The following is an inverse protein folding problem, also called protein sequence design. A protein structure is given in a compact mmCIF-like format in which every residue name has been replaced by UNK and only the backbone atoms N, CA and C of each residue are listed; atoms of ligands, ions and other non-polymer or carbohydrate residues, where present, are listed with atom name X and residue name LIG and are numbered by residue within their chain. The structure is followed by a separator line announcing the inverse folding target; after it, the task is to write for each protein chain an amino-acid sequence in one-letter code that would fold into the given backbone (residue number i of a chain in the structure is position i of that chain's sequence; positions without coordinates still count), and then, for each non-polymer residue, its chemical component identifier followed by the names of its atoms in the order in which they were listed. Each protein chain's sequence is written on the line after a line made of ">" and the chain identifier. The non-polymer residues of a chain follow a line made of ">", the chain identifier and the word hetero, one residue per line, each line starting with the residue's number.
data_IF_294936576949
#
_entry.id   IF_294936576949
#
_cell.length_a   1.000
_cell.length_b   1.000
_cell.length_c   1.000
_cell.angle_alpha   90.00
_cell.angle_beta   90.00
_cell.angle_gamma   90.00
#
_symmetry.space_group_name_H-M   'P 1'
#
loop_
_entity.id
_entity.type
_entity.pdbx_description
1 polymer ?
#
# COMPACT_ATOMS: atom_id res chain seq x y z
N UNK A 1 -6.53 -8.73 -8.39
CA UNK A 1 -6.84 -7.85 -7.22
C UNK A 1 -5.44 -6.28 -7.18
N UNK A 2 -5.42 -5.29 -6.94
CA UNK A 2 -4.52 -4.29 -6.65
C UNK A 2 -4.65 -3.89 -5.27
N UNK A 3 -3.63 -3.46 -4.45
CA UNK A 3 -3.60 -2.85 -3.19
C UNK A 3 -3.37 -1.77 -3.07
N UNK A 4 -3.99 -0.57 -2.29
CA UNK A 4 -3.61 0.65 -2.31
C UNK A 4 -4.00 0.59 -0.80
N UNK A 5 -2.76 1.44 -0.16
CA UNK A 5 -2.86 1.52 0.95
C UNK A 5 -2.55 3.16 1.14
N UNK A 6 -3.29 3.78 2.24
CA UNK A 6 -3.97 4.87 2.45
C UNK A 6 -3.09 5.47 4.53
N UNK A 7 -2.29 6.42 4.12
CA UNK A 7 -1.56 6.62 5.70
C UNK A 7 -3.20 6.74 6.76
N UNK A 8 -2.51 6.34 8.17
CA UNK A 8 -3.48 6.50 9.00
C UNK A 8 -2.41 6.98 10.35
N UNK A 9 -3.24 6.92 11.53
CA UNK A 9 -3.27 7.59 13.04
C UNK A 9 -3.86 6.80 14.02
N UNK A 10 -3.86 6.23 14.72
CA UNK A 10 -4.65 5.25 15.97
C UNK A 10 -6.05 5.69 16.50
N UNK A 11 -7.06 5.27 15.81
CA UNK A 11 -8.46 5.73 16.08
C UNK A 11 -9.73 4.61 14.92
N UNK A 12 -9.10 4.19 13.93
CA UNK A 12 -9.60 3.88 13.09
C UNK A 12 -10.34 2.45 12.97
N UNK A 13 -10.23 1.73 14.47
CA UNK A 13 -10.88 0.40 14.13
C UNK A 13 -12.46 0.29 14.71
N UNK A 14 -12.59 1.77 15.02
CA UNK A 14 -13.71 1.55 15.42
C UNK A 14 -14.68 2.68 14.25
N UNK A 15 -13.74 3.27 13.35
CA UNK A 15 -14.46 3.66 12.07
C UNK A 15 -14.70 3.27 11.17
N UNK A 16 -14.23 1.53 10.62
CA UNK A 16 -14.92 0.99 9.36
C UNK A 16 -15.56 0.23 10.01
N UNK A 17 -16.43 -0.38 11.13
CA UNK A 17 -17.56 -0.27 11.83
C UNK A 17 -18.44 0.31 11.82
N UNK A 18 -18.32 1.62 12.39
CA UNK A 18 -18.79 3.01 12.56
C UNK A 18 -20.01 3.34 11.35
N UNK A 19 -19.04 2.84 10.08
CA UNK A 19 -19.93 3.21 8.62
C UNK A 19 -20.13 1.77 8.21
N UNK A 20 -20.56 0.45 8.89
CA UNK A 20 -20.71 -0.38 8.02
C UNK A 20 -19.85 -1.19 7.35
N UNK A 21 -18.72 -0.94 7.38
CA UNK A 21 -17.60 -1.51 6.71
C UNK A 21 -16.96 -2.73 7.30
N UNK A 22 -17.04 -3.95 6.62
CA UNK A 22 -16.37 -4.66 7.60
C UNK A 22 -14.88 -5.01 7.15
N UNK A 23 -13.97 -5.09 8.65
CA UNK A 23 -12.54 -5.35 8.53
C UNK A 23 -12.11 -6.81 7.90
N UNK A 24 -11.07 -6.96 7.31
CA UNK A 24 -10.38 -7.99 6.89
C UNK A 24 -9.52 -8.35 7.91
N UNK A 25 -10.01 -9.65 8.33
CA UNK A 25 -8.83 -10.09 9.84
C UNK A 25 -8.42 -11.22 9.19
N UNK A 26 -7.19 -11.32 9.77
CA UNK A 26 -6.58 -12.92 10.44
C UNK A 26 -7.50 -14.04 11.05
N UNK A 27 -8.54 -13.76 11.95
CA UNK A 27 -9.64 -14.58 12.49
C UNK A 27 -8.90 -13.93 13.90
N UNK A 28 -8.23 -13.01 14.60
CA UNK A 28 -7.97 -13.21 16.03
C UNK A 28 -8.06 -11.46 16.02
N UNK A 29 -7.63 -11.10 15.79
CA UNK A 29 -6.96 -9.17 15.64
C UNK A 29 -7.79 -8.25 14.69
N UNK A 30 -8.63 -7.32 15.39
CA UNK A 30 -9.44 -6.28 14.01
C UNK A 30 -8.63 -5.49 13.59
N UNK A 31 -6.84 -5.51 14.02
CA UNK A 31 -5.58 -4.80 13.08
C UNK A 31 -4.76 -5.77 13.15
N UNK A 32 -3.40 -5.22 12.10
CA UNK A 32 -1.97 -6.06 11.86
C UNK A 32 -0.94 -4.95 12.45
N UNK A 33 -0.45 -5.54 13.36
CA UNK A 33 0.84 -5.00 13.78
C UNK A 33 2.18 -5.51 12.98
N UNK A 34 2.86 -4.46 12.06
CA UNK A 34 3.75 -4.50 11.42
C UNK A 34 5.11 -3.95 12.02
N UNK A 35 5.72 -4.68 12.41
CA UNK A 35 7.13 -4.50 13.28
C UNK A 35 8.22 -4.01 12.36
N UNK A 36 8.51 -4.58 11.26
CA UNK A 36 9.59 -4.17 10.16
C UNK A 36 8.68 -2.87 9.78
N UNK A 37 7.80 -2.47 9.58
CA UNK A 37 7.60 -0.89 9.54
C UNK A 37 6.97 0.04 10.96
N UNK A 38 7.00 -0.20 12.02
CA UNK A 38 7.16 0.29 12.89
C UNK A 38 5.32 0.52 12.81
N UNK A 39 4.67 0.01 12.28
CA UNK A 39 3.54 0.33 11.79
C UNK A 39 2.30 -0.44 12.61
N UNK A 40 0.88 -0.01 12.35
CA UNK A 40 0.00 -0.73 12.53
C UNK A 40 -1.48 -0.52 11.63
N UNK A 41 -1.86 -1.83 11.21
CA UNK A 41 -2.62 -1.38 10.13
C UNK A 41 -4.15 -2.01 10.44
N UNK A 42 -5.22 -1.61 10.14
CA UNK A 42 -6.94 -1.82 9.32
C UNK A 42 -6.69 -2.10 8.03
N UNK A 43 -7.49 -3.57 7.47
CA UNK A 43 -7.69 -3.75 5.94
C UNK A 43 -9.67 -4.23 5.77
N UNK A 44 -9.86 -3.87 4.57
CA UNK A 44 -10.71 -3.54 4.46
C UNK A 44 -10.75 -3.84 2.83
N UNK A 45 -12.20 -4.57 2.53
CA UNK A 45 -12.39 -4.47 0.92
C UNK A 45 -12.96 -2.97 0.27
N UNK A 46 -12.79 -2.59 -0.70
CA UNK A 46 -14.19 -1.96 -1.31
C UNK A 46 -14.63 -2.59 -2.43
N UNK A 47 -15.74 -1.94 -3.16
CA UNK A 47 -16.88 -2.86 -3.98
C UNK A 47 -16.12 -3.34 -5.06
N UNK A 48 -15.24 -3.15 -5.37
CA UNK A 48 -14.66 -4.10 -6.67
C UNK A 48 -13.20 -5.06 -5.99
N UNK A 49 -13.31 -5.59 -4.43
CA UNK A 49 -12.66 -6.64 -3.91
C UNK A 49 -11.44 -5.87 -3.92
N UNK A 50 -10.90 -4.83 -4.17
CA UNK A 50 -9.29 -4.10 -3.58
C UNK A 50 -9.62 -4.32 -2.02
N UNK A 51 -8.09 -4.60 -2.03
CA UNK A 51 -7.23 -4.32 -0.44
C UNK A 51 -7.30 -3.38 -0.39
N UNK A 52 -8.07 -2.52 0.84
CA UNK A 52 -7.73 -1.38 1.21
C UNK A 52 -7.03 -1.42 2.64
N UNK A 53 -5.92 -0.46 2.37
CA UNK A 53 -5.31 -0.37 4.46
C UNK A 53 -5.16 1.16 4.67
N UNK A 54 -5.78 1.02 6.37
CA UNK A 54 -5.13 2.45 7.09
C UNK A 54 -3.73 1.94 7.91
N UNK A 55 -2.75 2.62 7.60
CA UNK A 55 -1.36 2.16 7.77
C UNK A 55 -1.06 3.33 8.87
N UNK A 56 -1.18 3.14 10.05
CA UNK A 56 -0.27 4.06 11.04
C UNK A 56 1.29 3.78 11.37
N UNK A 57 2.25 5.14 10.72
CA UNK A 57 3.49 4.46 10.97
C UNK A 57 3.35 5.16 12.22
N UNK A 58 4.83 4.84 13.35
CA UNK A 58 4.88 5.46 14.47
C UNK A 58 6.23 6.18 14.29
N UNK A 59 6.97 6.04 13.04
CA UNK A 59 8.19 6.76 12.73
C UNK A 59 8.05 7.88 11.81
N UNK A 60 6.68 7.98 11.27
CA UNK A 60 6.89 9.63 10.86
C UNK A 60 5.62 10.50 12.12
N UNK A 61 6.40 11.82 12.04
CA UNK A 61 6.04 12.95 12.74
C UNK A 61 4.77 13.09 12.26
N UNK A 62 3.61 12.68 12.54
CA UNK A 62 2.64 13.01 11.68
C UNK A 62 1.70 13.25 12.88
N UNK A 63 2.33 13.79 13.91
CA UNK A 63 1.01 14.08 15.10
C UNK A 63 0.20 15.20 14.64
N UNK A 64 -1.25 14.19 14.59
CA UNK A 64 -2.61 15.42 15.09
C UNK A 64 -2.55 15.17 16.59
N UNK A 65 -2.57 16.69 16.70
CA UNK A 65 -2.18 16.44 18.41
C UNK A 65 -4.27 15.64 19.02
N UNK A 66 -3.66 15.00 19.84
CA UNK A 66 -4.95 14.06 20.12
C UNK A 66 -5.72 14.96 21.30
N UNK A 67 -5.92 15.81 20.70
CA UNK A 67 -7.49 16.59 21.05
C UNK A 67 -9.04 15.86 20.90
N UNK A 68 -8.57 15.92 19.38
CA UNK A 68 -9.82 14.91 18.61
C UNK A 68 -9.43 13.20 18.97
N UNK A 69 -10.89 12.98 19.38
CA UNK A 69 -10.75 11.75 20.33
C UNK A 69 -11.67 10.84 19.07
N UNK A 70 -12.72 11.69 17.81
CA UNK A 70 -12.95 10.65 16.88
C UNK A 70 -11.91 11.42 15.44
N UNK A 71 -11.72 10.06 14.44
CA UNK A 71 -11.40 9.79 13.70
C UNK A 71 -12.12 10.71 12.49
N UNK A 72 -11.77 11.13 11.44
CA UNK A 72 -12.39 12.08 10.85
C UNK A 72 -11.46 11.96 9.32
N UNK A 73 -12.18 11.36 8.35
CA UNK A 73 -11.08 10.71 7.21
C UNK A 73 -10.89 12.21 6.29
N UNK A 74 -11.61 13.22 6.52
CA UNK A 74 -10.79 14.46 5.86
C UNK A 74 -9.13 15.13 6.82
N UNK A 75 -9.40 15.21 7.98
CA UNK A 75 -8.29 15.50 9.18
C UNK A 75 -7.33 14.20 8.80
N UNK A 76 -7.46 13.18 8.79
CA UNK A 76 -6.81 12.37 9.65
C UNK A 76 -5.82 11.71 8.20
N UNK A 77 -6.47 11.23 6.80
CA UNK A 77 -6.03 10.71 5.73
C UNK A 77 -5.52 11.80 5.02
N UNK A 78 -3.77 11.59 4.91
CA UNK A 78 -3.21 12.50 4.63
C UNK A 78 -2.34 12.22 3.01
N UNK A 79 -2.53 10.93 2.94
CA UNK A 79 -1.72 10.60 1.03
C UNK A 79 -2.19 9.00 1.28
N UNK A 80 -1.48 8.55 -0.21
CA UNK A 80 -1.91 7.17 -0.45
C UNK A 80 -0.37 6.81 -0.08
N UNK A 81 0.24 6.24 0.72
CA UNK A 81 1.47 5.77 1.12
C UNK A 81 1.83 4.93 0.35
N UNK A 82 1.26 3.81 0.42
CA UNK A 82 2.47 2.70 -0.30
C UNK A 82 0.69 2.22 -1.32
N UNK A 83 1.54 1.13 -2.39
CA UNK A 83 1.03 1.10 -3.66
C UNK A 83 1.28 -0.61 -3.97
N UNK A 84 0.66 -1.56 -3.96
CA UNK A 84 0.93 -3.30 -4.43
C UNK A 84 0.74 -3.20 -5.50
N UNK A 85 1.86 -4.07 -6.53
CA UNK A 85 1.95 -4.17 -7.80
C UNK A 85 2.92 -5.32 -7.79
N UNK A 86 1.82 -6.54 -8.44
CA UNK A 86 2.25 -7.59 -8.85
C UNK A 86 3.06 -8.46 -9.91
N UNK A 87 4.11 -8.76 -9.65
CA UNK A 87 5.40 -8.50 -10.62
C UNK A 87 5.85 -9.92 -11.30
N UNK A 88 6.22 -10.43 -12.18
CA UNK A 88 6.99 -11.66 -12.57
C UNK A 88 8.37 -11.75 -11.95
N UNK A 89 9.41 -10.89 -11.78
CA UNK A 89 10.55 -10.48 -11.40
C UNK A 89 10.14 -9.16 -10.58
N UNK A 90 10.84 -9.05 -9.02
CA UNK A 90 10.71 -8.01 -8.05
C UNK A 90 12.23 -7.26 -8.34
N UNK A 91 13.32 -8.00 -8.93
CA UNK A 91 13.93 -7.58 -9.20
C UNK A 91 14.68 -6.77 -10.36
N UNK A 92 14.28 -6.91 -11.53
CA UNK A 92 14.02 -6.48 -12.53
C UNK A 92 13.02 -5.29 -12.65
N UNK A 93 11.84 -5.52 -11.70
CA UNK A 93 11.03 -4.37 -11.99
C UNK A 93 11.70 -2.91 -10.77
N UNK A 94 12.21 -3.89 -9.91
CA UNK A 94 13.16 -2.43 -9.38
C UNK A 94 14.30 -1.94 -10.11
N UNK A 95 15.13 -2.72 -11.36
CA UNK A 95 15.82 -1.79 -12.46
C UNK A 95 15.29 -1.38 -13.49
N UNK A 96 14.04 -1.43 -13.69
CA UNK A 96 12.99 -0.75 -14.37
C UNK A 96 13.30 0.56 -13.70
N UNK A 97 12.33 0.74 -12.19
CA UNK A 97 12.37 1.75 -11.72
C UNK A 97 13.11 2.68 -11.54
N UNK A 98 14.51 2.40 -11.11
CA UNK A 98 16.35 2.72 -10.65
C UNK A 98 16.93 3.69 -11.92
N UNK A 99 15.65 3.26 -13.44
CA UNK A 99 16.33 3.48 -14.56
C UNK A 99 16.06 4.67 -14.65
N UNK A 100 14.75 5.49 -14.51
CA UNK A 100 14.10 6.37 -14.18
C UNK A 100 14.16 7.45 -13.45
N UNK A 101 14.17 6.95 -12.18
CA UNK A 101 13.82 7.30 -10.80
C UNK A 101 14.69 7.25 -9.71
N UNK A 102 15.52 8.07 -9.10
CA UNK A 102 16.10 7.76 -7.79
C UNK A 102 15.59 7.65 -6.93
N UNK A 103 15.23 6.25 -6.99
CA UNK A 103 14.77 5.29 -5.53
C UNK A 103 15.27 4.54 -5.11
N UNK A 104 15.33 3.87 -3.68
CA UNK A 104 15.87 2.85 -2.95
C UNK A 104 15.12 1.92 -2.51
N UNK A 105 16.09 0.74 -2.29
CA UNK A 105 14.96 -0.34 -1.47
C UNK A 105 15.09 0.12 -0.46
N UNK A 106 14.07 0.26 0.30
CA UNK A 106 13.72 0.55 1.83
C UNK A 106 14.11 -0.61 2.13
N UNK A 107 12.96 -1.74 2.09
CA UNK A 107 13.06 -2.85 2.51
C UNK A 107 13.36 -4.35 1.40
N UNK A 108 14.21 -5.43 1.22
CA UNK A 108 14.45 -6.45 0.57
C UNK A 108 14.80 -7.38 1.05
N UNK A 109 13.28 -8.47 0.34
CA UNK A 109 13.05 -9.71 0.67
C UNK A 109 13.01 -11.13 -0.41
N UNK A 110 14.20 -10.44 -0.74
CA UNK A 110 14.74 -11.50 -1.78
C UNK A 110 13.86 -11.44 -2.99
N UNK A 111 13.82 -12.79 -4.11
CA UNK A 111 12.95 -12.37 -5.58
C UNK A 111 11.22 -12.17 -4.89
N UNK A 112 10.70 -12.60 -3.53
CA UNK A 112 9.56 -12.80 -3.16
C UNK A 112 9.10 -11.32 -3.19
N UNK A 113 9.30 -10.67 -3.05
CA UNK A 113 9.15 -9.14 -2.15
C UNK A 113 9.88 -8.39 -2.22
N UNK A 114 9.43 -6.89 -2.55
CA UNK A 114 10.59 -5.24 -2.01
C UNK A 114 9.58 -4.53 -2.29
N UNK A 115 10.04 -3.55 -1.16
CA UNK A 115 9.46 -1.78 -0.70
C UNK A 115 10.37 -0.99 -1.15
N UNK A 116 9.81 -0.22 -2.14
CA UNK A 116 10.64 0.60 -3.05
C UNK A 116 10.41 2.08 -2.68
N UNK A 117 10.94 3.16 -2.20
CA UNK A 117 11.18 4.43 -1.85
C UNK A 117 11.29 4.41 -0.70
N UNK A 118 10.82 5.31 0.24
CA UNK A 118 10.27 5.25 1.43
C UNK A 118 9.23 5.83 2.40
N UNK A 119 9.23 5.63 3.73
CA UNK A 119 8.32 5.84 4.38
C UNK A 119 7.22 6.99 3.94
N UNK A 120 7.23 7.65 3.02
CA UNK A 120 5.86 8.73 2.95
C UNK A 120 5.33 7.96 1.24
N UNK A 121 5.92 6.92 0.57
CA UNK A 121 5.60 6.43 -0.42
C UNK A 121 6.81 5.69 -0.99
N UNK A 122 5.96 4.32 -0.69
CA UNK A 122 6.18 3.26 -1.08
C UNK A 122 5.43 2.11 -2.52
N UNK A 123 6.48 1.84 -3.16
CA UNK A 123 5.83 0.71 -4.38
C UNK A 123 6.32 -0.68 -3.84
N UNK A 124 5.33 -1.09 -3.38
CA UNK A 124 5.72 -2.79 -2.46
C UNK A 124 5.79 -3.90 -4.04
N UNK A 125 6.51 -4.19 -4.45
CA UNK A 125 6.60 -4.79 -5.66
C UNK A 125 7.02 -6.10 -4.68
N UNK A 126 5.74 -7.38 -5.40
CA UNK A 126 5.49 -8.83 -4.93
C UNK A 126 5.29 -9.66 -5.41
N UNK A 127 5.98 -10.81 -5.76
CA UNK A 127 5.85 -12.03 -6.64
C UNK A 127 4.54 -12.13 -7.27
N UNK A 128 3.92 -12.22 -8.30
CA UNK A 128 2.64 -12.89 -9.21
C UNK A 128 2.27 -13.87 -8.14
N UNK A 129 1.09 -14.18 -8.00
CA UNK A 129 0.98 -15.78 -7.13
C UNK A 129 0.71 -16.02 -5.70
N UNK A 130 1.11 -14.91 -4.98
CA UNK A 130 1.13 -14.91 -3.85
C UNK A 130 -0.03 -14.07 -2.94
N UNK A 131 -0.71 -14.73 -1.93
CA UNK A 131 -1.28 -13.70 -0.92
C UNK A 131 -0.79 -12.53 -1.03
N UNK A 132 -1.82 -11.82 -0.37
CA UNK A 132 -1.87 -10.24 0.11
C UNK A 132 -2.30 -10.47 1.37
N UNK A 133 -1.15 -9.40 2.42
CA UNK A 133 -1.39 -9.73 3.39
C UNK A 133 -2.63 -8.26 3.83
N UNK A 134 -4.01 -9.07 4.43
CA UNK A 134 -3.88 -9.79 5.33
C UNK A 134 -4.80 -11.13 4.94
N UNK A 135 -4.58 -11.84 3.82
CA UNK A 135 -5.61 -12.56 3.40
C UNK A 135 -4.71 -13.88 3.36
N UNK A 136 -4.86 -15.01 3.48
CA UNK A 136 -3.98 -16.18 3.44
C UNK A 136 -4.25 -17.46 2.36
N UNK A 137 -5.31 -16.73 1.61
CA UNK A 137 -6.33 -17.56 0.37
C UNK A 137 -6.61 -16.91 -0.61
N UNK A 138 -5.98 -15.60 -0.81
CA UNK A 138 -6.31 -15.05 -1.66
C UNK A 138 -5.14 -14.53 -2.92
N UNK A 139 -4.57 -15.25 -3.84
CA UNK A 139 -3.90 -14.93 -4.64
C UNK A 139 -3.53 -13.18 -5.39
N UNK A 140 -2.59 -12.61 -5.53
CA UNK A 140 -2.30 -11.44 -6.30
C UNK A 140 -2.28 -12.22 -7.37
N UNK A 141 -2.58 -11.13 -8.52
CA UNK A 141 -2.14 -11.32 -9.75
C UNK A 141 -1.59 -10.12 -10.51
N UNK A 142 -1.27 -9.85 -11.46
CA UNK A 142 -0.94 -9.19 -12.59
C UNK A 142 -2.04 -8.50 -13.40
N UNK A 143 -2.40 -6.80 -12.59
CA UNK A 143 -3.28 -6.37 -12.90
C UNK A 143 -3.20 -5.29 -13.65
N UNK A 144 -4.32 -5.00 -14.20
CA UNK A 144 -4.00 -3.41 -15.40
C UNK A 144 -4.07 -1.97 -13.80
N UNK A 145 -2.80 -1.50 -14.00
CA UNK A 145 -2.74 -0.83 -13.24
C UNK A 145 -1.71 0.51 -14.05
N UNK A 146 -2.18 1.64 -13.57
CA UNK A 146 -1.27 3.43 -13.94
C UNK A 146 -1.13 3.88 -12.77
N UNK A 147 0.56 4.08 -12.52
CA UNK A 147 0.80 4.99 -11.30
C UNK A 147 1.26 5.80 -12.06
N UNK A 148 1.55 7.17 -11.82
CA UNK A 148 2.37 8.57 -11.82
C UNK A 148 3.27 8.44 -10.28
N UNK A 149 4.39 8.57 -10.22
CA UNK A 149 5.04 8.85 -9.43
C UNK A 149 5.47 10.35 -9.47
N UNK A 150 5.45 11.45 -8.35
CA UNK A 150 6.16 12.68 -8.35
C UNK A 150 7.52 12.55 -7.18
N UNK A 151 8.68 12.18 -8.04
CA UNK A 151 10.08 12.36 -7.36
C UNK A 151 11.11 12.93 -7.56
N UNK A 152 12.22 13.01 -6.69
CA UNK A 152 13.47 13.28 -7.34
C UNK A 152 13.89 12.76 -8.65
N UNK A 153 14.46 13.12 -9.88
CA UNK A 153 14.33 12.50 -10.97
C UNK A 153 13.64 13.05 -12.17
N UNK A 154 13.30 11.72 -12.93
CA UNK A 154 12.00 11.71 -14.37
C UNK A 154 10.74 11.53 -13.54
N UNK A 155 9.85 12.13 -13.93
CA UNK A 155 8.09 11.41 -13.59
C UNK A 155 8.10 10.00 -14.31
N UNK A 156 7.47 9.61 -13.49
CA UNK A 156 7.71 7.64 -13.84
C UNK A 156 6.21 7.45 -14.11
N UNK A 157 5.97 7.37 -15.03
CA UNK A 157 4.28 6.39 -15.30
C UNK A 157 4.86 4.62 -15.38
N UNK A 158 4.35 4.52 -14.54
CA UNK A 158 4.37 2.62 -14.71
C UNK A 158 3.23 2.23 -15.21
N UNK A 159 3.04 1.91 -16.32
CA UNK A 159 1.92 0.85 -16.79
C UNK A 159 1.63 0.05 -17.30
N UNK A 160 1.00 -1.05 -16.58
CA UNK A 160 0.97 -2.28 -17.28
C UNK A 160 -1.14 -2.56 -17.85
N UNK A 161 -1.35 -1.43 -18.33
CA UNK A 161 -2.22 -1.15 -19.13
C UNK A 161 -1.81 -1.95 -20.79
N UNK A 162 -2.19 -2.38 -21.01
CA UNK A 162 -2.08 -2.86 -22.78
C UNK A 162 -2.46 -1.38 -23.43
N UNK A 163 -1.60 -0.64 -23.84
CA UNK A 163 -1.28 0.70 -24.90
C UNK A 163 -2.14 0.29 -26.05
N UNK A 164 -3.28 0.89 -25.99
CA UNK A 164 -4.03 0.83 -27.67
C UNK A 164 -3.79 2.53 -28.06
N UNK A 165 -2.99 2.09 -29.09
CA UNK A 165 -2.40 2.84 -29.88
C UNK A 165 -3.80 3.16 -30.77
N UNK A 166 -4.55 4.00 -30.66
CA UNK A 166 -5.36 4.69 -31.58
C UNK A 166 -4.78 5.44 -32.62
N UNK A 167 -4.63 5.13 -34.36
CA UNK A 167 -4.43 5.60 -35.23
C UNK A 167 -4.01 7.16 -35.30
#
# INVERSE_FOLDING_TARGET
>A
MSRLKIFFQDATEAFLPSKGISQVTNGKDKYTIHEDWNAKSVYFYDADENILEFIARYNLKNVVKTEDTKFDVNKHINCISEIGIAVTDANDFVKKLQQNMEVEIWRDYGDQFKAIGDENGLILATKAGRPWIPTTDHLNGILPTEITIDGKGTDFVYSNLYKFNFC
#
